data_IF_016363469954
#
_entry.id   IF_016363469954
#
_cell.length_a   1.000
_cell.length_b   1.000
_cell.length_c   1.000
_cell.angle_alpha   90.00
_cell.angle_beta   90.00
_cell.angle_gamma   90.00
#
_symmetry.space_group_name_H-M   'P 1'
#
loop_
_entity.id
_entity.type
_entity.pdbx_description
1 polymer ?
#
# COMPACT_ATOMS: atom_id res chain seq x y z
N UNK A 1 8.60 25.97 54.15
CA UNK A 1 9.54 25.49 52.60
C UNK A 1 9.89 23.86 52.78
N UNK A 2 9.75 23.80 51.29
CA UNK A 2 10.06 22.29 50.92
C UNK A 2 9.60 21.17 51.56
N UNK A 3 8.75 20.11 50.88
CA UNK A 3 8.67 19.44 50.45
C UNK A 3 9.70 18.57 49.56
N UNK A 4 9.99 17.49 49.71
CA UNK A 4 10.50 16.10 48.53
C UNK A 4 10.28 14.94 48.81
N UNK A 5 8.84 14.40 48.35
CA UNK A 5 8.49 12.45 48.68
C UNK A 5 9.65 11.66 47.90
N UNK A 6 9.92 10.68 48.90
CA UNK A 6 10.49 9.49 48.40
C UNK A 6 9.56 8.92 47.36
N UNK A 7 9.66 8.38 46.00
CA UNK A 7 9.03 7.73 45.21
C UNK A 7 9.79 7.19 44.57
N UNK A 8 9.39 5.36 44.85
CA UNK A 8 10.16 4.04 44.43
C UNK A 8 10.28 4.25 43.06
N UNK A 9 11.66 3.87 42.64
CA UNK A 9 12.35 3.20 41.56
C UNK A 9 11.65 1.83 41.21
N UNK A 10 10.86 1.96 40.33
CA UNK A 10 10.00 0.87 38.91
C UNK A 10 11.14 0.25 38.19
N UNK A 11 11.44 -1.46 38.43
CA UNK A 11 12.46 -1.77 37.64
C UNK A 11 12.04 -1.60 36.02
N UNK A 12 12.55 -0.71 34.90
CA UNK A 12 12.12 -0.91 33.50
C UNK A 12 12.92 -2.23 33.29
N UNK A 13 11.88 -2.48 31.91
CA UNK A 13 12.13 -4.16 31.00
C UNK A 13 13.46 -3.56 30.97
N UNK A 14 14.22 -3.03 30.38
CA UNK A 14 15.00 -3.02 29.99
C UNK A 14 16.67 -3.37 31.05
N UNK A 15 16.44 -3.66 31.78
CA UNK A 15 17.25 -4.27 33.03
C UNK A 15 17.17 -5.77 33.17
N UNK A 16 16.33 -6.16 32.65
CA UNK A 16 15.96 -7.60 32.80
C UNK A 16 16.19 -8.24 31.75
N UNK A 17 17.04 -7.71 30.36
CA UNK A 17 17.14 -7.77 29.49
C UNK A 17 18.82 -8.12 28.94
N UNK A 18 19.54 -7.70 30.23
CA UNK A 18 20.74 -7.38 30.18
C UNK A 18 21.24 -8.42 30.90
N UNK A 19 20.92 -8.83 31.84
CA UNK A 19 21.43 -10.19 32.84
C UNK A 19 21.74 -11.23 32.45
N UNK A 20 21.19 -11.89 31.20
CA UNK A 20 21.38 -13.20 30.61
C UNK A 20 21.88 -12.92 29.14
N UNK A 21 23.20 -13.18 30.05
CA UNK A 21 24.28 -13.08 28.74
C UNK A 21 25.70 -13.82 29.20
N UNK A 22 25.63 -14.47 29.14
CA UNK A 22 27.24 -14.87 29.87
C UNK A 22 28.34 -15.03 28.59
N UNK A 23 29.32 -14.34 28.83
CA UNK A 23 30.74 -14.13 28.19
C UNK A 23 31.03 -14.85 27.03
N UNK A 24 31.50 -14.94 26.10
CA UNK A 24 32.59 -14.85 25.72
C UNK A 24 33.06 -14.44 24.04
N UNK A 25 34.14 -13.55 24.57
CA UNK A 25 34.94 -13.27 22.93
C UNK A 25 34.71 -11.87 22.46
N UNK A 26 36.18 -11.29 23.30
CA UNK A 26 36.76 -10.27 22.62
C UNK A 26 37.66 -10.49 21.10
N UNK A 27 37.27 -9.34 20.44
CA UNK A 27 37.98 -8.84 19.23
C UNK A 27 37.12 -7.93 18.72
N UNK A 28 38.52 -6.73 18.98
CA UNK A 28 38.72 -5.13 18.79
C UNK A 28 37.34 -4.34 18.40
N UNK A 29 37.18 -3.53 19.20
CA UNK A 29 36.56 -2.22 19.05
C UNK A 29 36.95 -1.37 17.65
N UNK A 30 36.41 -1.71 16.59
CA UNK A 30 35.90 -0.26 15.72
C UNK A 30 34.77 0.11 15.91
N UNK A 31 34.43 0.94 16.56
CA UNK A 31 33.61 1.67 17.41
C UNK A 31 32.80 2.49 15.46
N UNK A 32 32.03 1.44 14.97
CA UNK A 32 30.90 2.01 14.15
C UNK A 32 30.34 3.17 14.79
N UNK A 33 30.43 4.50 14.77
CA UNK A 33 29.74 5.63 14.59
C UNK A 33 28.36 5.58 14.29
N UNK A 34 27.74 6.09 15.54
CA UNK A 34 26.07 5.74 15.48
C UNK A 34 25.85 6.00 13.65
N UNK A 35 25.38 5.15 12.98
CA UNK A 35 24.73 5.88 12.34
C UNK A 35 23.35 6.63 12.22
N UNK A 36 23.50 8.17 12.05
CA UNK A 36 22.69 8.87 12.25
C UNK A 36 21.52 8.10 11.22
N UNK A 37 20.38 8.19 12.48
CA UNK A 37 19.55 8.15 11.88
C UNK A 37 18.51 9.48 11.43
N UNK A 38 18.42 9.29 9.85
CA UNK A 38 18.01 10.52 9.37
C UNK A 38 16.71 10.80 9.82
N UNK A 39 16.44 12.13 9.95
CA UNK A 39 15.29 12.63 10.68
C UNK A 39 13.96 11.97 8.97
N UNK A 40 13.23 11.27 9.56
CA UNK A 40 12.40 10.78 9.13
C UNK A 40 11.70 11.78 8.25
N UNK A 41 11.57 12.15 7.36
CA UNK A 41 10.85 13.43 6.01
C UNK A 41 9.06 13.18 6.32
N UNK A 42 8.41 13.57 7.40
CA UNK A 42 7.55 13.27 7.49
C UNK A 42 6.66 14.52 6.97
N UNK A 43 5.68 14.20 5.42
CA UNK A 43 5.14 15.40 4.76
C UNK A 43 3.39 15.39 5.07
N UNK A 44 3.37 16.67 6.01
CA UNK A 44 1.63 16.77 6.32
C UNK A 44 0.89 17.84 5.02
N UNK A 45 0.05 16.96 4.52
CA UNK A 45 -0.89 17.74 3.00
C UNK A 45 -2.14 17.81 3.93
N UNK A 46 -2.41 19.41 3.52
CA UNK A 46 -3.59 19.80 3.89
C UNK A 46 -4.71 18.68 3.25
N UNK A 47 -6.30 18.12 4.10
CA UNK A 47 -7.26 18.03 2.94
C UNK A 47 -8.00 18.93 2.47
N UNK A 48 -8.46 18.86 1.49
CA UNK A 48 -9.19 19.15 0.37
C UNK A 48 -10.44 19.18 0.18
N UNK A 49 -11.70 19.52 1.25
CA UNK A 49 -12.82 19.42 1.71
C UNK A 49 -14.09 19.21 0.34
N UNK A 50 -13.64 19.84 -0.46
CA UNK A 50 -14.10 19.49 -1.50
C UNK A 50 -14.38 18.09 -2.56
N UNK A 51 -12.86 17.23 -2.38
CA UNK A 51 -12.33 16.60 -2.55
C UNK A 51 -12.64 15.27 -1.75
N UNK A 52 -13.11 15.33 -0.62
CA UNK A 52 -13.64 14.28 0.39
C UNK A 52 -15.06 14.44 0.11
N UNK A 53 -15.62 15.81 0.14
CA UNK A 53 -17.44 15.36 -0.18
C UNK A 53 -17.49 14.89 -1.82
N UNK A 54 -16.71 14.88 -2.79
CA UNK A 54 -16.57 14.20 -4.12
C UNK A 54 -16.94 13.05 -3.71
N UNK A 55 -16.17 12.31 -2.90
CA UNK A 55 -15.86 10.66 -2.64
C UNK A 55 -16.94 10.17 -1.50
N UNK A 56 -18.04 11.43 -1.23
CA UNK A 56 -19.35 11.35 -0.44
C UNK A 56 -20.00 10.05 -0.96
N UNK A 57 -20.08 9.05 -0.62
CA UNK A 57 -20.78 7.60 -1.42
C UNK A 57 -20.49 6.78 -2.49
N UNK A 58 -18.73 6.88 -2.29
CA UNK A 58 -17.65 6.43 -3.44
C UNK A 58 -17.74 4.87 -2.55
N UNK A 59 -17.49 3.96 -3.22
CA UNK A 59 -17.12 2.08 -2.31
C UNK A 59 -15.91 1.83 -2.79
N UNK A 60 -15.58 0.91 -2.10
CA UNK A 60 -13.78 0.12 -1.85
C UNK A 60 -13.87 -1.03 -2.54
N UNK A 61 -14.03 -1.84 -3.71
CA UNK A 61 -13.96 -3.24 -3.76
C UNK A 61 -12.41 -4.02 -3.29
N UNK A 62 -12.21 -4.77 -2.63
CA UNK A 62 -11.28 -5.81 -3.19
C UNK A 62 -11.87 -6.87 -3.82
N UNK A 63 -10.46 -6.86 -4.74
CA UNK A 63 -10.45 -7.89 -6.05
C UNK A 63 -9.74 -8.79 -5.15
N UNK A 64 -10.50 -10.32 -5.85
CA UNK A 64 -10.28 -11.64 -5.76
C UNK A 64 -9.39 -11.52 -6.39
N UNK A 65 -8.63 -11.20 -7.45
CA UNK A 65 -7.93 -11.61 -8.63
C UNK A 65 -7.12 -10.35 -8.91
N UNK A 66 -6.04 -9.96 -9.28
CA UNK A 66 -5.19 -8.84 -9.60
C UNK A 66 -5.95 -8.87 -11.04
N UNK A 67 -6.36 -7.29 -10.94
CA UNK A 67 -6.79 -6.69 -12.86
C UNK A 67 -6.50 -5.54 -12.71
N UNK A 68 -6.12 -5.34 -13.67
CA UNK A 68 -6.37 -3.52 -14.24
C UNK A 68 -7.91 -2.89 -14.33
N UNK A 69 -7.42 -1.62 -13.22
CA UNK A 69 -8.66 -0.49 -13.30
C UNK A 69 -9.14 -0.24 -14.62
N UNK A 70 -8.50 -0.47 -15.48
CA UNK A 70 -8.68 -0.15 -17.53
C UNK A 70 -9.86 -1.16 -17.37
N UNK A 71 -9.47 -2.60 -17.40
CA UNK A 71 -10.25 -3.68 -18.04
C UNK A 71 -11.57 -3.56 -17.18
N UNK A 72 -11.40 -2.99 -15.58
CA UNK A 72 -12.60 -3.05 -15.09
C UNK A 72 -13.19 -2.07 -14.84
N UNK A 73 -13.07 -0.81 -15.40
CA UNK A 73 -13.51 0.35 -16.17
C UNK A 73 -14.36 0.32 -17.64
N UNK A 74 -13.84 -0.57 -18.33
CA UNK A 74 -14.52 -0.53 -19.58
C UNK A 74 -15.43 -1.70 -19.34
N UNK A 75 -15.40 -3.22 -18.49
CA UNK A 75 -16.54 -3.78 -18.14
C UNK A 75 -17.36 -3.05 -17.62
N UNK A 76 -17.76 -2.37 -17.06
CA UNK A 76 -18.94 -0.92 -15.54
C UNK A 76 -19.62 -0.45 -17.09
N UNK A 77 -18.88 -0.07 -17.98
CA UNK A 77 -18.80 0.82 -19.32
C UNK A 77 -19.89 0.17 -20.16
N UNK A 78 -18.99 -0.90 -20.45
CA UNK A 78 -20.05 -2.15 -21.58
C UNK A 78 -21.42 -3.31 -21.00
N UNK A 79 -21.53 -2.64 -19.43
CA UNK A 79 -22.52 -2.95 -18.94
C UNK A 79 -23.94 -1.67 -18.93
N UNK A 80 -23.34 -0.76 -19.01
CA UNK A 80 -24.34 0.35 -19.13
C UNK A 80 -23.83 1.49 -18.11
N UNK A 81 -23.01 1.16 -16.84
CA UNK A 81 -22.94 2.02 -15.98
C UNK A 81 -21.57 2.59 -16.83
N UNK A 82 -21.89 4.04 -17.83
CA UNK A 82 -21.04 4.98 -18.37
C UNK A 82 -20.33 6.39 -17.07
N UNK A 83 -20.88 6.16 -16.51
CA UNK A 83 -20.96 7.23 -14.82
C UNK A 83 -19.65 6.96 -14.29
N UNK A 84 -19.72 5.48 -13.75
CA UNK A 84 -18.37 4.92 -12.96
C UNK A 84 -17.11 5.61 -13.22
N UNK A 85 -16.27 5.74 -12.56
CA UNK A 85 -14.74 6.14 -12.01
C UNK A 85 -14.34 5.02 -11.49
N UNK A 86 -13.10 4.41 -11.84
CA UNK A 86 -13.08 3.30 -11.04
C UNK A 86 -11.21 4.00 -11.37
N UNK A 87 -10.64 4.16 -9.74
CA UNK A 87 -9.21 4.25 -9.42
C UNK A 87 -8.72 3.12 -8.65
N UNK A 88 -7.06 2.73 -8.53
CA UNK A 88 -6.21 1.85 -7.97
C UNK A 88 -6.04 2.68 -6.68
N UNK A 89 -6.41 2.29 -5.61
CA UNK A 89 -6.09 2.10 -4.41
C UNK A 89 -4.82 1.71 -4.31
N UNK A 90 -4.64 1.06 -4.62
CA UNK A 90 -3.14 0.22 -4.34
C UNK A 90 -3.46 -0.96 -4.19
N UNK A 91 -2.60 -2.36 -4.58
CA UNK A 91 -2.62 -3.46 -4.76
C UNK A 91 -3.95 -4.06 -5.54
N UNK A 92 -4.81 -4.71 -4.47
CA UNK A 92 -6.14 -5.59 -5.07
C UNK A 92 -7.57 -4.68 -4.81
N UNK A 93 -7.05 -3.46 -4.05
CA UNK A 93 -8.12 -2.28 -3.92
C UNK A 93 -8.43 -1.28 -4.95
N UNK A 94 -9.45 -1.00 -5.26
CA UNK A 94 -10.23 -0.16 -5.72
C UNK A 94 -11.40 0.67 -5.39
N UNK A 95 -10.88 2.03 -5.87
CA UNK A 95 -12.40 2.85 -5.29
C UNK A 95 -13.27 3.17 -7.06
N UNK A 96 -14.15 2.48 -6.58
CA UNK A 96 -15.51 2.91 -7.64
C UNK A 96 -16.32 4.53 -6.98
N UNK A 97 -16.52 5.07 -7.54
CA UNK A 97 -17.16 6.42 -7.29
C UNK A 97 -17.96 6.88 -9.09
N UNK A 98 -19.13 7.69 -8.56
CA UNK A 98 -19.90 8.65 -9.91
C UNK A 98 -19.75 9.89 -9.43
N UNK A 99 -20.09 10.38 -10.47
CA UNK A 99 -20.81 12.09 -10.55
C UNK A 99 -22.22 12.17 -9.94
N UNK A 100 -22.34 10.97 -10.43
CA UNK A 100 -24.25 10.93 -9.78
C UNK A 100 -24.55 10.57 -8.60
N UNK A 101 -24.58 11.14 -7.80
CA UNK A 101 -25.40 11.13 -5.87
C UNK A 101 -25.75 10.14 -5.75
N UNK A 102 -25.19 9.26 -5.31
CA UNK A 102 -26.06 7.21 -4.68
C UNK A 102 -26.32 6.52 -5.62
N UNK A 103 -25.71 6.74 -7.23
CA UNK A 103 -26.04 5.73 -7.98
C UNK A 103 -25.05 4.28 -7.91
N UNK A 104 -23.59 4.80 -7.30
CA UNK A 104 -23.01 3.62 -7.13
C UNK A 104 -23.29 2.73 -5.99
N UNK A 105 -23.76 3.28 -4.76
CA UNK A 105 -24.71 3.04 -3.55
C UNK A 105 -25.53 1.64 -4.16
N UNK A 106 -26.63 2.13 -4.90
CA UNK A 106 -27.99 2.13 -5.38
C UNK A 106 -27.22 0.49 -6.32
N UNK A 107 -26.05 0.77 -7.21
CA UNK A 107 -25.71 -0.46 -7.60
C UNK A 107 -24.95 -1.54 -7.00
N UNK A 108 -24.18 -1.27 -6.29
CA UNK A 108 -23.56 -2.06 -5.04
C UNK A 108 -23.96 -2.12 -4.04
N UNK A 109 -25.32 -1.94 -3.45
CA UNK A 109 -26.09 -2.54 -2.74
C UNK A 109 -26.57 -3.61 -3.74
N UNK A 110 -27.13 -4.17 -5.05
CA UNK A 110 -27.78 -4.96 -5.72
C UNK A 110 -26.73 -5.77 -6.41
N UNK A 111 -27.39 -6.88 -6.44
CA UNK A 111 -26.66 -8.40 -6.93
C UNK A 111 -26.67 -7.86 -8.49
N UNK A 112 -25.13 -8.09 -8.77
CA UNK A 112 -24.84 -8.44 -9.97
C UNK A 112 -23.61 -9.12 -10.63
N UNK A 113 -22.98 -8.73 -11.78
CA UNK A 113 -21.68 -9.81 -12.24
C UNK A 113 -20.67 -9.19 -11.61
N UNK A 114 -20.66 -8.32 -10.81
CA UNK A 114 -19.81 -7.37 -10.33
C UNK A 114 -19.40 -8.17 -8.57
N UNK A 115 -20.08 -8.63 -8.49
CA UNK A 115 -20.04 -10.13 -7.22
C UNK A 115 -18.83 -11.36 -7.49
N UNK A 116 -18.78 -11.37 -8.55
CA UNK A 116 -17.67 -12.48 -8.60
C UNK A 116 -16.14 -11.79 -8.90
N UNK A 117 -16.16 -10.37 -9.25
CA UNK A 117 -15.01 -9.57 -8.99
C UNK A 117 -14.37 -9.48 -7.66
N UNK A 118 -15.51 -9.17 -6.94
CA UNK A 118 -14.71 -8.59 -5.36
C UNK A 118 -15.20 -9.80 -4.29
N UNK A 119 -14.17 -9.83 -3.30
CA UNK A 119 -14.35 -10.67 -2.34
C UNK A 119 -15.18 -10.16 -1.47
N UNK A 120 -14.92 -8.59 -1.40
CA UNK A 120 -15.87 -7.76 -0.11
C UNK A 120 -15.62 -6.29 -1.03
N UNK A 121 -17.00 -5.41 -0.52
CA UNK A 121 -17.10 -4.26 -1.16
C UNK A 121 -17.65 -3.47 0.13
N UNK A 122 -17.16 -2.51 0.57
CA UNK A 122 -17.18 -1.58 1.52
C UNK A 122 -17.32 0.04 1.22
N UNK A 123 -18.41 0.79 1.62
CA UNK A 123 -18.48 2.20 1.77
C UNK A 123 -17.02 2.82 1.69
N UNK A 124 -16.75 3.64 1.32
CA UNK A 124 -15.63 4.48 1.34
C UNK A 124 -15.36 4.98 2.59
N UNK A 125 -14.22 5.26 3.40
CA UNK A 125 -13.87 6.52 4.45
C UNK A 125 -12.41 6.76 4.46
N UNK A 126 -12.32 8.27 4.42
CA UNK A 126 -10.96 8.82 4.95
C UNK A 126 -9.86 7.56 5.66
N UNK A 127 -10.40 6.91 6.48
CA UNK A 127 -9.60 5.95 7.47
C UNK A 127 -9.40 5.30 6.74
N UNK A 128 -9.93 4.68 5.38
CA UNK A 128 -9.82 3.84 4.75
C UNK A 128 -8.19 3.92 3.72
N UNK A 129 -7.56 3.71 4.07
CA UNK A 129 -5.71 3.63 3.79
C UNK A 129 -5.26 2.53 3.10
N UNK A 130 -4.59 2.06 1.77
CA UNK A 130 -4.11 1.36 1.79
C UNK A 130 -2.12 0.86 1.76
N UNK A 131 -2.18 -0.04 2.52
CA UNK A 131 -0.26 -0.08 2.72
C UNK A 131 0.17 -0.65 1.81
N UNK A 132 -0.15 -1.20 0.97
CA UNK A 132 0.78 -2.00 -0.42
C UNK A 132 0.21 -0.66 -1.54
N UNK A 133 1.39 -0.61 -2.63
CA UNK A 133 1.75 0.33 -3.22
C UNK A 133 2.04 -0.65 -4.62
N UNK A 134 1.53 0.18 -5.75
CA UNK A 134 1.97 -0.94 -7.16
C UNK A 134 2.72 0.26 -8.26
N UNK A 135 3.66 0.09 -8.62
CA UNK A 135 4.96 1.02 -9.01
C UNK A 135 4.95 0.29 -10.49
N UNK A 136 5.55 0.44 -11.75
CA UNK A 136 6.22 0.35 -12.49
C UNK A 136 7.59 0.77 -12.08
N UNK A 137 8.90 -0.14 -12.96
CA UNK A 137 9.88 0.06 -12.80
C UNK A 137 10.60 -0.14 -14.12
N UNK A 138 11.09 1.58 -14.10
CA UNK A 138 11.63 1.17 -15.76
C UNK A 138 13.32 1.02 -15.63
N UNK A 139 13.83 -0.20 -16.18
CA UNK A 139 15.39 -0.24 -16.35
C UNK A 139 15.75 0.04 -17.65
N UNK A 140 17.23 0.87 -17.92
CA UNK A 140 17.95 1.20 -18.95
C UNK A 140 19.12 0.63 -18.51
N UNK A 141 19.76 0.19 -19.96
CA UNK A 141 21.35 -0.76 -19.66
C UNK A 141 21.13 -1.46 -19.49
N UNK A 142 20.10 -2.40 -19.48
CA UNK A 142 20.11 -4.06 -19.70
C UNK A 142 20.45 -4.85 -20.88
N UNK A 143 21.65 -5.55 -20.79
CA UNK A 143 22.25 -6.48 -22.17
C UNK A 143 21.33 -7.38 -22.28
N UNK A 144 20.90 -7.55 -23.75
CA UNK A 144 20.25 -7.67 -24.34
C UNK A 144 19.71 -9.60 -24.16
N UNK A 145 21.11 -9.96 -23.96
CA UNK A 145 21.31 -11.48 -23.66
C UNK A 145 20.81 -12.04 -22.35
N UNK A 146 20.89 -10.91 -21.96
CA UNK A 146 20.15 -11.54 -20.09
C UNK A 146 18.41 -11.12 -20.48
N UNK A 147 17.63 -10.61 -21.20
CA UNK A 147 16.27 -10.13 -21.49
C UNK A 147 15.17 -10.97 -21.62
N UNK A 148 14.90 -11.70 -20.13
CA UNK A 148 14.12 -12.94 -19.64
C UNK A 148 13.22 -12.55 -18.69
N UNK A 149 12.46 -13.33 -18.07
CA UNK A 149 11.35 -13.38 -16.65
C UNK A 149 12.00 -13.23 -15.59
N UNK A 150 13.49 -13.71 -16.16
CA UNK A 150 13.67 -14.14 -14.61
C UNK A 150 14.81 -13.34 -14.13
N UNK A 151 15.05 -12.35 -15.27
CA UNK A 151 15.89 -10.40 -14.70
C UNK A 151 14.69 -10.21 -13.89
N UNK A 152 13.92 -9.73 -14.72
CA UNK A 152 12.64 -8.78 -14.12
C UNK A 152 12.44 -9.17 -12.64
N UNK A 153 11.84 -10.38 -12.92
CA UNK A 153 11.56 -10.99 -11.08
C UNK A 153 13.05 -10.86 -9.99
N UNK A 154 14.15 -11.28 -10.31
CA UNK A 154 15.44 -10.53 -9.72
C UNK A 154 15.23 -8.83 -9.45
N UNK A 155 15.25 -8.25 -10.43
CA UNK A 155 15.46 -6.86 -10.42
C UNK A 155 13.26 -6.56 -9.34
N UNK A 156 12.96 -7.06 -9.25
CA UNK A 156 11.45 -6.53 -8.25
C UNK A 156 11.53 -7.38 -7.09
N UNK A 157 12.53 -7.99 -7.13
CA UNK A 157 12.26 -9.24 -5.48
C UNK A 157 12.87 -7.78 -4.97
N UNK A 158 14.01 -6.87 -5.23
CA UNK A 158 14.36 -5.79 -4.47
C UNK A 158 13.71 -4.93 -3.76
N UNK A 159 12.23 -4.86 -4.55
CA UNK A 159 11.23 -4.05 -4.49
C UNK A 159 10.05 -4.05 -3.62
N UNK A 160 10.03 -5.37 -3.86
CA UNK A 160 8.59 -6.40 -3.45
C UNK A 160 8.32 -7.57 -4.33
N UNK A 161 7.06 -7.58 -4.22
CA UNK A 161 6.66 -8.97 -5.33
C UNK A 161 6.43 -8.24 -6.59
N UNK A 162 7.07 -9.20 -7.68
CA UNK A 162 6.83 -9.06 -8.34
C UNK A 162 5.18 -9.63 -9.30
N UNK A 163 4.74 -8.54 -10.00
CA UNK A 163 3.69 -9.04 -10.49
C UNK A 163 3.29 -9.10 -12.16
N UNK A 164 3.62 -8.32 -13.17
CA UNK A 164 4.10 -8.47 -13.99
C UNK A 164 5.02 -7.45 -15.18
N UNK A 165 5.28 -7.94 -16.21
CA UNK A 165 5.78 -6.95 -17.11
C UNK A 165 5.12 -7.41 -18.21
N UNK A 166 5.46 -5.54 -18.83
CA UNK A 166 4.49 -4.79 -19.58
C UNK A 166 4.50 -5.51 -21.35
N UNK A 167 3.58 -5.99 -22.39
CA UNK A 167 3.43 -6.98 -23.12
C UNK A 167 4.46 -6.26 -24.37
N UNK A 168 4.97 -5.23 -24.21
CA UNK A 168 5.68 -4.39 -25.59
C UNK A 168 7.26 -5.09 -24.49
N UNK A 169 7.21 -5.11 -23.72
CA UNK A 169 8.88 -5.24 -23.24
C UNK A 169 9.25 -6.63 -22.80
N UNK A 170 8.03 -7.32 -23.02
CA UNK A 170 8.47 -9.00 -22.97
C UNK A 170 8.62 -9.43 -24.45
N UNK A 171 7.83 -8.64 -25.30
CA UNK A 171 8.39 -9.05 -26.55
C UNK A 171 9.58 -8.89 -27.45
N UNK A 172 10.56 -8.07 -26.67
CA UNK A 172 11.95 -7.29 -27.04
C UNK A 172 12.62 -8.58 -27.03
#
# INVERSE_FOLDING_TARGET
MREQNHAKMDRSFKSAVVEEGLEVGRRDEVTLEDSQLKPEVVWEVEVEDEVVAKLGGAYVGYLIDDKEASTIQNQFWMNGFQSFKICTLGYRKILLWSDRVGEVKEVMESVGWWCSLFEKIVPWSPSLVSNQRVTWICCYGVPLHTWGLDLFRAMAFKFGRFIEVDVQTKQM
#
